data_IF_732611953753
#
_entry.id   IF_732611953753
#
_cell.length_a   1.000
_cell.length_b   1.000
_cell.length_c   1.000
_cell.angle_alpha   90.00
_cell.angle_beta   90.00
_cell.angle_gamma   90.00
#
_symmetry.space_group_name_H-M   'P 1'
#
loop_
_entity.id
_entity.type
_entity.pdbx_description
1 polymer ?
#
# COMPACT_ATOMS: atom_id res chain seq x y z
N UNK A 1 28.01 -45.92 1.21
CA UNK A 1 27.82 -45.49 2.75
C UNK A 1 27.48 -43.62 2.62
N UNK A 2 26.60 -43.31 2.31
CA UNK A 2 26.19 -41.56 1.77
C UNK A 2 26.18 -40.95 3.01
N UNK A 3 26.95 -39.85 2.86
CA UNK A 3 26.67 -38.71 4.31
C UNK A 3 25.85 -37.34 2.88
N UNK A 4 25.31 -37.09 2.71
CA UNK A 4 24.40 -35.61 2.53
C UNK A 4 24.34 -34.85 3.65
N UNK A 5 24.86 -34.13 4.17
CA UNK A 5 24.21 -32.65 4.81
C UNK A 5 23.55 -31.98 4.36
N UNK A 6 22.64 -32.12 4.07
CA UNK A 6 21.33 -31.14 3.17
C UNK A 6 20.69 -30.40 4.47
N UNK A 7 21.47 -28.74 4.07
CA UNK A 7 20.23 -27.79 5.00
C UNK A 7 19.66 -27.33 4.10
N UNK A 8 18.21 -27.90 3.88
CA UNK A 8 17.54 -27.09 2.61
C UNK A 8 17.11 -25.88 3.65
N UNK A 9 17.13 -24.84 3.83
CA UNK A 9 16.61 -23.61 4.12
C UNK A 9 15.48 -23.18 3.21
N UNK A 10 13.77 -23.81 3.29
CA UNK A 10 12.84 -23.41 3.08
C UNK A 10 12.72 -22.32 3.34
N UNK A 11 13.00 -21.22 3.07
CA UNK A 11 12.21 -19.77 3.08
C UNK A 11 11.12 -19.91 2.64
N UNK A 12 9.92 -19.64 2.89
CA UNK A 12 8.75 -19.66 2.52
C UNK A 12 8.21 -17.95 2.68
N UNK A 13 8.36 -17.18 1.64
CA UNK A 13 8.49 -15.90 1.61
C UNK A 13 6.85 -15.48 1.27
N UNK A 14 6.10 -15.14 2.31
CA UNK A 14 4.91 -14.85 2.61
C UNK A 14 4.86 -13.11 2.34
N UNK A 15 4.65 -13.17 0.58
CA UNK A 15 4.54 -12.07 0.07
C UNK A 15 3.09 -11.34 0.16
N UNK A 16 3.14 -10.36 1.30
CA UNK A 16 1.67 -10.19 1.42
C UNK A 16 1.21 -9.32 -0.34
N UNK A 17 0.30 -9.83 -0.62
CA UNK A 17 -0.47 -9.25 -2.11
C UNK A 17 -1.38 -8.00 -2.06
N UNK A 18 -1.11 -8.07 -0.69
CA UNK A 18 -2.01 -6.20 -0.89
C UNK A 18 -2.02 -5.27 -1.56
N UNK A 19 -2.88 -4.87 -2.53
CA UNK A 19 -2.55 -3.25 -3.11
C UNK A 19 -3.90 -2.56 -2.65
N UNK A 20 -3.06 -1.00 -2.45
CA UNK A 20 -3.65 0.39 -2.08
C UNK A 20 -4.43 0.70 -3.22
N UNK A 21 -4.96 1.43 -3.65
CA UNK A 21 -5.81 2.27 -4.81
C UNK A 21 -6.59 3.03 -4.39
N UNK A 22 -5.57 4.13 -4.66
CA UNK A 22 -6.43 5.67 -4.08
C UNK A 22 -6.84 6.84 -5.48
N UNK A 23 -7.51 7.88 -5.72
CA UNK A 23 -7.57 8.74 -6.68
C UNK A 23 -6.95 10.00 -5.31
N UNK A 24 -6.40 10.82 -5.78
CA UNK A 24 -6.32 12.02 -4.46
C UNK A 24 -6.63 13.35 -5.24
N UNK A 25 -7.87 14.06 -4.82
CA UNK A 25 -8.07 14.87 -5.39
C UNK A 25 -8.26 16.41 -4.10
N UNK A 26 -8.55 17.47 -4.39
CA UNK A 26 -8.54 18.59 -3.32
C UNK A 26 -10.37 18.18 -3.14
N UNK A 27 -10.44 18.61 -1.81
CA UNK A 27 -11.59 18.22 -1.05
C UNK A 27 -12.68 19.50 -1.29
N UNK A 28 -12.31 20.48 -1.78
CA UNK A 28 -12.85 21.98 -2.04
C UNK A 28 -13.10 21.88 -3.42
N UNK A 29 -12.46 21.80 -4.37
CA UNK A 29 -11.89 22.22 -5.82
C UNK A 29 -12.69 21.04 -6.57
N UNK A 30 -12.45 19.71 -6.04
CA UNK A 30 -12.47 18.17 -6.75
C UNK A 30 -11.29 18.34 -7.67
N UNK A 31 -10.74 18.99 -7.82
CA UNK A 31 -9.83 19.23 -9.03
C UNK A 31 -8.06 17.90 -8.45
N UNK A 32 -7.52 17.28 -9.67
CA UNK A 32 -6.84 16.35 -9.59
C UNK A 32 -5.77 16.75 -8.88
N UNK A 33 -5.09 16.14 -7.98
CA UNK A 33 -3.63 16.74 -6.93
C UNK A 33 -2.49 15.65 -7.41
N UNK A 34 -2.06 16.10 -8.92
CA UNK A 34 -0.79 14.92 -9.39
C UNK A 34 0.19 15.83 -8.46
N UNK A 35 1.09 14.47 -8.77
CA UNK A 35 2.56 14.94 -7.68
C UNK A 35 2.33 14.12 -6.28
N UNK A 36 0.97 14.22 -5.84
CA UNK A 36 0.59 13.87 -4.41
C UNK A 36 1.39 12.13 -4.08
N UNK A 37 2.35 12.35 -2.70
CA UNK A 37 2.63 11.46 -2.61
C UNK A 37 1.73 10.49 -1.21
N UNK A 38 1.72 9.04 -1.35
CA UNK A 38 1.64 8.18 0.18
C UNK A 38 2.76 7.58 0.13
N UNK A 39 2.57 7.22 1.28
CA UNK A 39 3.85 6.77 2.25
C UNK A 39 2.86 5.73 3.15
N UNK A 40 3.34 4.13 2.70
CA UNK A 40 3.12 2.98 4.26
C UNK A 40 3.78 3.38 5.05
N UNK A 41 3.50 3.89 6.69
CA UNK A 41 3.95 4.45 7.60
C UNK A 41 4.49 2.79 8.10
N UNK A 42 5.99 2.87 8.66
CA UNK A 42 6.98 2.01 9.50
C UNK A 42 7.61 1.26 7.95
N UNK A 43 7.32 1.87 6.84
CA UNK A 43 7.74 1.21 5.82
C UNK A 43 8.54 2.37 4.49
N UNK A 44 9.52 1.69 3.70
CA UNK A 44 9.82 2.36 2.52
C UNK A 44 8.67 1.81 1.34
N UNK A 45 7.69 1.56 1.60
CA UNK A 45 6.44 1.71 0.39
C UNK A 45 5.77 2.81 -0.20
N UNK A 46 5.95 3.07 -0.68
CA UNK A 46 5.16 4.26 -1.02
C UNK A 46 4.81 4.69 -2.75
N UNK A 47 4.14 5.57 -3.29
CA UNK A 47 3.51 5.82 -4.54
C UNK A 47 3.17 7.23 -4.33
N UNK A 48 3.21 7.24 -6.00
CA UNK A 48 3.20 9.11 -6.65
C UNK A 48 1.87 9.15 -7.32
N UNK A 49 0.65 9.84 -7.17
CA UNK A 49 -0.17 10.43 -8.04
C UNK A 49 0.23 10.48 -9.29
N UNK A 50 -0.20 10.03 -10.15
CA UNK A 50 0.00 10.41 -11.94
C UNK A 50 -1.18 11.22 -12.62
N UNK A 51 -0.82 12.03 -13.52
CA UNK A 51 -1.89 13.10 -14.07
C UNK A 51 -3.43 12.95 -13.58
N UNK A 52 -3.92 11.76 -13.80
CA UNK A 52 -5.54 11.24 -12.78
C UNK A 52 -5.22 11.31 -11.91
N UNK A 53 -4.32 11.76 -10.76
CA UNK A 53 -4.35 11.47 -9.52
C UNK A 53 -4.41 10.47 -8.81
N UNK A 54 -4.38 9.42 -9.62
CA UNK A 54 -4.34 8.01 -9.40
C UNK A 54 -2.63 7.51 -8.87
N UNK A 55 -3.39 6.58 -7.30
CA UNK A 55 -2.32 6.04 -7.18
C UNK A 55 -2.06 4.69 -6.58
N UNK A 56 -0.84 4.29 -6.68
CA UNK A 56 -1.41 2.48 -6.13
C UNK A 56 0.49 2.22 -5.14
N UNK A 57 -0.14 1.42 -4.56
CA UNK A 57 0.84 1.02 -3.28
C UNK A 57 0.54 -0.56 -3.71
N UNK A 58 1.53 -1.39 -3.96
CA UNK A 58 1.69 -2.88 -3.47
C UNK A 58 2.78 -3.28 -2.75
N UNK A 59 2.22 -4.44 -2.59
CA UNK A 59 2.87 -5.24 -1.38
C UNK A 59 2.32 -4.76 -0.07
N UNK A 60 1.72 -4.31 0.17
CA UNK A 60 1.29 -3.95 1.88
C UNK A 60 0.67 -5.13 2.57
N UNK A 61 1.55 -5.48 4.01
CA UNK A 61 1.42 -6.10 4.57
C UNK A 61 -0.05 -6.49 4.94
N UNK A 62 -0.31 -7.24 5.63
CA UNK A 62 -1.95 -7.70 6.41
C UNK A 62 -1.77 -6.90 7.80
N UNK A 63 -2.70 -6.63 8.48
CA UNK A 63 -3.53 -5.84 9.66
C UNK A 63 -3.86 -4.20 9.27
N UNK A 64 -3.80 -3.92 10.54
CA UNK A 64 -3.69 -1.94 10.46
C UNK A 64 -2.72 -1.32 10.15
N UNK A 65 -2.49 -0.72 8.65
CA UNK A 65 -1.34 -0.13 8.00
C UNK A 65 -1.99 1.25 7.68
N UNK A 66 -1.33 2.46 8.16
CA UNK A 66 -1.45 4.05 8.23
C UNK A 66 -0.49 3.87 7.29
N UNK A 67 -1.53 5.15 6.15
CA UNK A 67 -1.02 5.62 4.74
C UNK A 67 -0.82 7.21 5.16
N UNK A 68 0.28 7.99 4.63
CA UNK A 68 0.55 9.07 5.02
C UNK A 68 0.29 9.68 3.46
N UNK A 69 -0.62 10.22 3.66
CA UNK A 69 -0.37 11.34 2.19
C UNK A 69 0.05 12.76 2.56
N UNK A 70 0.83 13.01 1.44
CA UNK A 70 2.03 14.36 1.57
C UNK A 70 1.88 15.27 0.05
N UNK A 71 1.63 16.59 -0.21
CA UNK A 71 1.38 17.01 -1.38
C UNK A 71 2.17 18.21 -1.00
N UNK A 72 2.90 19.04 -1.73
CA UNK A 72 3.66 20.41 -2.01
C UNK A 72 2.56 21.07 -1.54
N UNK A 73 2.86 21.69 -0.26
CA UNK A 73 1.82 23.32 -0.11
C UNK A 73 0.76 22.86 0.56
N UNK A 74 0.50 21.54 0.95
CA UNK A 74 -0.74 20.71 1.52
C UNK A 74 -0.35 20.45 2.60
N UNK A 75 -1.23 20.36 3.92
CA UNK A 75 -1.54 19.67 4.96
C UNK A 75 -1.37 18.00 4.85
N UNK A 76 -0.24 17.36 5.67
CA UNK A 76 0.15 15.85 5.56
C UNK A 76 -1.42 14.91 5.91
N UNK A 77 -1.73 14.25 5.42
CA UNK A 77 -3.21 13.57 6.04
C UNK A 77 -2.77 11.98 6.27
N UNK A 78 -3.13 11.69 7.29
CA UNK A 78 -2.56 9.89 7.93
C UNK A 78 -4.22 9.47 8.13
N UNK A 79 -4.34 8.30 7.54
CA UNK A 79 -5.47 7.78 7.15
C UNK A 79 -5.36 5.93 7.81
N UNK A 80 -6.03 5.32 8.30
CA UNK A 80 -5.36 4.16 8.34
C UNK A 80 -5.90 2.79 8.02
N UNK A 81 -5.43 2.19 6.94
CA UNK A 81 -6.93 0.81 6.41
C UNK A 81 -6.24 -0.50 6.99
N UNK A 82 -7.54 -1.28 7.28
CA UNK A 82 -7.25 -2.63 7.88
C UNK A 82 -6.93 -3.44 6.24
N UNK A 83 -5.97 -4.40 6.46
CA UNK A 83 -5.56 -5.20 5.40
C UNK A 83 -5.76 -6.75 5.72
N UNK A 84 -5.79 -7.54 4.64
CA UNK A 84 -6.32 -7.49 3.41
C UNK A 84 -7.54 -7.25 3.49
N UNK A 85 -7.83 -5.84 2.68
CA UNK A 85 -9.40 -5.39 2.64
C UNK A 85 -10.36 -6.45 2.03
N UNK A 86 -11.06 -7.02 3.00
CA UNK A 86 -11.66 -7.92 2.21
C UNK A 86 -13.10 -7.30 1.36
N UNK A 87 -12.99 -7.58 0.47
CA UNK A 87 -13.99 -7.28 -0.67
C UNK A 87 -14.78 -8.48 -0.33
N UNK A 88 -15.32 -8.73 0.82
CA UNK A 88 -16.16 -9.74 1.03
C UNK A 88 -17.48 -9.61 0.55
N UNK A 89 -17.24 -9.88 -0.98
CA UNK A 89 -18.56 -10.43 -1.94
C UNK A 89 -18.62 -11.68 -1.45
N UNK A 90 -19.62 -11.67 -0.61
CA UNK A 90 -20.38 -12.64 0.02
C UNK A 90 -21.51 -12.96 -0.85
N UNK A 91 -21.07 -13.35 -2.47
CA UNK A 91 -22.39 -14.05 -3.20
C UNK A 91 -23.13 -14.90 -2.43
N UNK A 92 -24.32 -14.59 -1.83
CA UNK A 92 -25.14 -15.70 -1.29
C UNK A 92 -26.20 -15.35 -2.09
#
# INVERSE_FOLDING_TARGET
>A
MYFHFGYAYSSSFAYSQNTFKAIIKDGKTNEILVGATAQLINTQKGGTANENGYLEIQNIPNGTQQIKFSYLGYETKIDSFTFPMSDTCKLV
#
